data_IF_962704062479
#
_entry.id   IF_962704062479
#
_cell.length_a   1.000
_cell.length_b   1.000
_cell.length_c   1.000
_cell.angle_alpha   90.00
_cell.angle_beta   90.00
_cell.angle_gamma   90.00
#
_symmetry.space_group_name_H-M   'P 1'
#
loop_
_entity.id
_entity.type
_entity.pdbx_description
1 polymer ?
#
# COMPACT_ATOMS: atom_id res chain seq x y z
N UNK A 1 22.51 12.68 -10.17
CA UNK A 1 22.94 11.40 -9.65
C UNK A 1 21.22 10.77 -10.81
N UNK A 2 21.36 9.94 -11.38
CA UNK A 2 20.31 9.80 -12.20
C UNK A 2 19.50 8.87 -11.41
N UNK A 3 18.15 9.13 -11.72
CA UNK A 3 17.18 8.97 -11.37
C UNK A 3 16.63 7.26 -12.69
N UNK A 4 17.12 7.28 -13.21
CA UNK A 4 16.90 6.24 -14.83
C UNK A 4 17.32 5.08 -13.89
N UNK A 5 17.05 4.63 -12.83
CA UNK A 5 17.91 3.17 -12.42
C UNK A 5 16.94 2.57 -13.36
N UNK A 6 17.12 2.28 -14.31
CA UNK A 6 17.06 0.87 -15.10
C UNK A 6 16.13 -0.27 -14.33
N UNK A 7 14.72 -0.10 -14.26
CA UNK A 7 14.06 -0.58 -13.62
C UNK A 7 13.37 -1.96 -14.36
N UNK A 8 14.01 -3.43 -14.27
CA UNK A 8 14.22 -4.18 -14.19
C UNK A 8 12.77 -5.33 -14.24
N UNK A 9 12.04 -5.76 -15.65
CA UNK A 9 10.95 -6.02 -15.27
C UNK A 9 10.42 -7.13 -14.24
N UNK A 10 10.85 -7.57 -13.25
CA UNK A 10 10.39 -8.37 -12.33
C UNK A 10 10.11 -6.75 -11.00
N UNK A 11 11.03 -5.61 -10.89
CA UNK A 11 10.75 -5.14 -10.16
C UNK A 11 9.70 -4.09 -10.44
N UNK A 12 9.65 -3.58 -11.82
CA UNK A 12 8.19 -3.38 -12.01
C UNK A 12 6.44 -3.92 -11.73
N UNK A 13 6.76 -4.98 -11.81
CA UNK A 13 5.77 -5.87 -11.77
C UNK A 13 5.53 -5.60 -10.13
N UNK A 14 6.70 -5.37 -9.19
CA UNK A 14 6.41 -5.49 -7.93
C UNK A 14 5.76 -3.97 -7.21
N UNK A 15 6.36 -3.12 -8.35
CA UNK A 15 5.80 -1.68 -8.32
C UNK A 15 4.34 -1.81 -8.17
N UNK A 16 3.70 -2.37 -9.57
CA UNK A 16 2.67 -2.08 -9.91
C UNK A 16 1.61 -2.87 -8.81
N UNK A 17 2.44 -4.05 -8.11
CA UNK A 17 1.61 -4.95 -7.29
C UNK A 17 1.39 -4.33 -6.27
N UNK A 18 2.26 -3.62 -5.58
CA UNK A 18 2.54 -2.72 -4.39
C UNK A 18 1.40 -1.48 -4.42
N UNK A 19 1.43 -1.19 -5.57
CA UNK A 19 -0.05 0.14 -6.30
C UNK A 19 -1.11 -0.58 -6.19
N UNK A 20 -1.41 -1.78 -6.43
CA UNK A 20 -2.79 -2.14 -6.72
C UNK A 20 -2.71 -2.47 -4.96
N UNK A 21 -2.07 -2.98 -4.05
CA UNK A 21 -2.43 -2.96 -2.36
C UNK A 21 -2.72 -1.35 -1.58
N UNK A 22 -2.68 -0.34 -2.87
CA UNK A 22 -3.25 0.92 -1.69
C UNK A 22 -3.92 1.09 -2.63
N UNK A 23 -4.59 0.37 -3.77
CA UNK A 23 -6.00 1.05 -4.21
C UNK A 23 -7.14 -0.22 -3.80
N UNK A 24 -7.98 0.85 -2.89
CA UNK A 24 -9.84 0.76 -2.26
C UNK A 24 -9.81 -0.55 -3.26
N UNK A 25 -10.39 -0.52 -3.99
CA UNK A 25 -11.36 -1.96 -4.76
C UNK A 25 -10.33 -2.70 -4.84
N UNK A 26 -9.06 -3.17 -4.69
CA UNK A 26 -8.33 -4.23 -4.68
C UNK A 26 -8.14 -4.30 -3.05
N UNK A 27 -8.44 -3.84 -2.49
CA UNK A 27 -8.49 -3.82 -0.58
C UNK A 27 -9.82 -4.28 0.24
N UNK A 28 -10.82 -3.83 -0.78
CA UNK A 28 -12.15 -4.42 -0.88
C UNK A 28 -12.56 -6.13 -0.93
N UNK A 29 -11.97 -6.54 -2.07
CA UNK A 29 -11.74 -7.58 -2.93
C UNK A 29 -10.88 -8.74 -2.04
N UNK A 30 -11.75 -9.47 -1.12
CA UNK A 30 -10.41 -10.68 -0.27
C UNK A 30 -9.93 -11.53 -0.99
N UNK A 31 -10.27 -11.72 -2.31
CA UNK A 31 -9.34 -12.88 -2.95
C UNK A 31 -8.36 -11.93 -4.04
N UNK A 32 -8.61 -10.86 -4.15
CA UNK A 32 -7.70 -9.89 -5.25
C UNK A 32 -6.34 -9.54 -4.11
N UNK A 33 -6.60 -9.42 -2.95
CA UNK A 33 -5.29 -9.43 -2.02
C UNK A 33 -5.00 -10.95 -1.63
N UNK A 34 -5.41 -11.48 -1.45
CA UNK A 34 -4.84 -12.83 -1.06
C UNK A 34 -4.43 -12.94 -2.07
N UNK A 35 -4.59 -13.23 -3.75
CA UNK A 35 -3.65 -13.47 -4.77
C UNK A 35 -2.04 -12.45 -4.35
N UNK A 36 -1.77 -11.95 -3.85
CA UNK A 36 -1.24 -10.39 -3.71
C UNK A 36 -0.66 -10.96 -2.39
N UNK A 37 -1.29 -11.69 -1.41
CA UNK A 37 -0.11 -12.00 -0.05
C UNK A 37 0.41 -13.34 0.10
N UNK A 38 1.84 -13.31 0.05
CA UNK A 38 2.08 -14.95 0.26
C UNK A 38 1.34 -15.51 1.49
N UNK A 39 2.40 -16.77 1.43
CA UNK A 39 1.57 -17.49 2.39
C UNK A 39 2.03 -17.74 3.92
N UNK A 40 3.48 -17.06 3.78
CA UNK A 40 3.91 -16.82 5.00
C UNK A 40 3.74 -15.35 5.54
N UNK A 41 3.01 -14.54 4.89
CA UNK A 41 3.27 -13.19 5.06
C UNK A 41 2.81 -12.63 6.27
N UNK A 42 3.32 -11.48 6.72
CA UNK A 42 3.54 -10.36 8.24
C UNK A 42 3.14 -9.11 7.83
N UNK A 43 2.72 -8.62 8.44
CA UNK A 43 2.49 -7.01 8.36
C UNK A 43 2.32 -6.48 9.47
N UNK A 44 3.64 -5.59 10.32
CA UNK A 44 3.81 -4.68 11.18
C UNK A 44 3.11 -3.39 10.95
N UNK A 45 1.79 -3.23 11.77
CA UNK A 45 1.23 -1.81 11.96
C UNK A 45 1.66 -0.77 12.42
N UNK A 46 1.46 0.25 11.83
CA UNK A 46 1.85 1.63 12.43
C UNK A 46 1.53 1.66 14.03
N UNK A 47 1.00 0.83 14.79
CA UNK A 47 0.96 1.08 15.88
C UNK A 47 1.99 -0.35 16.82
N UNK A 48 2.48 -1.02 15.84
CA UNK A 48 3.56 -2.19 16.25
C UNK A 48 3.03 -3.41 16.27
N UNK A 49 1.42 -3.29 16.19
CA UNK A 49 0.56 -4.65 16.23
C UNK A 49 1.35 -5.56 14.67
N UNK A 50 1.26 -6.79 15.13
CA UNK A 50 1.71 -8.14 14.17
C UNK A 50 0.40 -8.27 13.09
N UNK A 51 0.56 -8.64 12.11
CA UNK A 51 -0.57 -9.26 11.57
C UNK A 51 -0.32 -10.33 10.83
N UNK A 52 -0.86 -11.19 10.25
CA UNK A 52 -1.35 -12.46 9.54
C UNK A 52 -1.61 -12.24 8.84
N UNK A 53 -1.83 -13.27 7.42
CA UNK A 53 -2.29 -13.16 6.37
C UNK A 53 -3.61 -13.11 6.49
N UNK A 54 -4.34 -13.65 7.41
CA UNK A 54 -5.73 -14.03 7.64
C UNK A 54 -6.08 -12.75 8.19
N UNK A 55 -5.57 -11.90 9.23
CA UNK A 55 -5.50 -11.20 9.97
C UNK A 55 -5.89 -9.69 8.97
N UNK A 56 -5.06 -9.97 8.30
CA UNK A 56 -4.88 -8.94 7.68
C UNK A 56 -5.64 -8.69 6.30
N UNK A 57 -6.37 -9.91 5.45
CA UNK A 57 -7.27 -9.73 4.72
C UNK A 57 -8.69 -9.27 5.36
N UNK A 58 -9.30 -10.26 6.56
CA UNK A 58 -10.17 -9.37 7.58
C UNK A 58 -10.21 -8.31 7.93
N UNK A 59 -8.91 -7.38 8.07
CA UNK A 59 -9.03 -6.22 8.15
C UNK A 59 -8.93 -5.16 6.92
N UNK A 60 -8.71 -5.59 6.10
CA UNK A 60 -9.11 -4.87 4.82
C UNK A 60 -10.36 -4.85 4.48
N UNK A 61 -10.91 -5.86 4.23
CA UNK A 61 -12.49 -6.51 3.54
C UNK A 61 -13.04 -6.11 4.71
N UNK A 62 -13.07 -5.42 6.08
CA UNK A 62 -13.81 -4.43 7.12
C UNK A 62 -13.15 -2.44 7.05
N UNK A 63 -12.65 -2.75 6.17
CA UNK A 63 -12.25 -0.91 5.98
C UNK A 63 -13.51 -0.71 5.05
N UNK A 64 -14.92 0.35 5.58
CA UNK A 64 -15.45 0.73 4.90
C UNK A 64 -14.84 2.10 4.71
N UNK A 65 -14.76 2.02 3.33
CA UNK A 65 -14.43 3.42 2.48
C UNK A 65 -14.46 4.50 3.57
N UNK A 66 -13.95 5.44 3.59
CA UNK A 66 -14.11 6.90 3.91
C UNK A 66 -15.82 7.50 3.41
N UNK A 67 -16.54 7.65 4.04
CA UNK A 67 -18.25 8.30 3.29
C UNK A 67 -17.56 9.08 2.38
N UNK A 68 -17.34 8.98 0.53
CA UNK A 68 -17.43 9.93 -0.19
C UNK A 68 -18.85 10.85 0.47
N UNK A 69 -18.51 11.82 0.74
CA UNK A 69 -19.46 12.90 0.75
C UNK A 69 -20.60 12.63 1.69
N UNK A 70 -20.61 11.90 2.84
CA UNK A 70 -21.99 11.91 3.74
C UNK A 70 -22.35 12.64 4.25
N UNK A 71 -22.98 13.31 5.05
CA UNK A 71 -22.87 14.44 5.39
C UNK A 71 -22.90 14.50 7.08
N UNK A 72 -22.37 14.71 8.06
CA UNK A 72 -22.34 15.13 8.82
C UNK A 72 -24.13 15.55 9.59
N UNK A 73 -24.69 15.13 10.78
CA UNK A 73 -26.02 14.87 10.63
C UNK A 73 -26.04 16.69 10.98
N UNK A 74 -27.14 17.03 10.21
CA UNK A 74 -27.46 18.49 9.75
C UNK A 74 -26.88 19.62 10.10
N UNK A 75 -26.13 20.72 9.30
CA UNK A 75 -27.02 21.74 8.77
C UNK A 75 -26.18 21.97 7.12
N UNK A 76 -27.27 21.78 6.42
CA UNK A 76 -26.72 22.75 4.82
C UNK A 76 -26.61 23.94 4.80
N UNK A 77 -25.97 24.80 4.17
CA UNK A 77 -25.59 25.61 3.00
C UNK A 77 -24.07 25.61 2.52
N UNK A 78 -23.51 25.02 1.71
CA UNK A 78 -22.95 25.98 0.29
C UNK A 78 -22.70 24.91 -0.92
N UNK A 79 -22.29 25.22 -2.20
CA UNK A 79 -22.02 23.98 -2.89
C UNK A 79 -20.95 23.41 -2.61
N UNK A 80 -21.03 21.85 -1.64
CA UNK A 80 -19.81 20.75 -1.41
C UNK A 80 -18.92 20.85 -2.34
N UNK A 81 -18.01 21.12 -2.74
CA UNK A 81 -16.98 21.11 -3.10
C UNK A 81 -16.61 19.56 -3.45
N UNK A 82 -17.06 18.92 -4.55
CA UNK A 82 -16.64 17.85 -4.60
C UNK A 82 -15.57 17.47 -4.22
N UNK A 83 -15.30 16.20 -3.27
CA UNK A 83 -14.50 15.77 -2.45
C UNK A 83 -13.27 15.36 -2.73
N UNK A 84 -12.68 16.78 -2.50
CA UNK A 84 -11.25 16.83 -3.40
C UNK A 84 -10.40 15.14 -3.24
N UNK A 85 -9.84 14.56 -4.13
CA UNK A 85 -9.66 13.07 -4.20
C UNK A 85 -8.49 13.22 -3.27
N UNK A 86 -8.72 12.58 -2.31
CA UNK A 86 -6.78 12.50 -1.31
C UNK A 86 -6.41 11.70 -2.05
N UNK A 87 -5.13 12.20 -3.19
CA UNK A 87 -4.48 11.59 -3.63
C UNK A 87 -3.14 10.64 -2.88
N UNK A 88 -3.25 9.65 -2.61
CA UNK A 88 -2.42 8.63 -2.29
C UNK A 88 -0.78 9.41 -3.45
N UNK A 89 0.04 9.80 -2.50
CA UNK A 89 1.43 10.36 -3.76
C UNK A 89 2.51 9.19 -2.75
N UNK A 90 3.16 8.66 -4.18
CA UNK A 90 4.46 7.78 -3.78
C UNK A 90 5.63 8.55 -4.25
N UNK A 91 6.92 8.57 -3.23
CA UNK A 91 7.93 9.23 -3.88
C UNK A 91 9.14 8.49 -3.02
N UNK A 92 10.51 8.94 -3.61
CA UNK A 92 11.75 7.70 -2.73
C UNK A 92 11.40 6.31 -3.16
N UNK A 93 10.72 5.66 -4.40
CA UNK A 93 10.12 4.45 -4.64
C UNK A 93 11.69 4.01 -5.05
N UNK A 94 12.04 2.74 -3.83
CA UNK A 94 13.05 2.52 -5.27
C UNK A 94 13.06 0.96 -4.90
N UNK A 95 12.99 0.41 -6.11
CA UNK A 95 13.02 -1.64 -5.54
C UNK A 95 14.34 -2.25 -6.12
N UNK A 96 14.95 -3.04 -4.77
CA UNK A 96 15.87 -3.48 -5.42
C UNK A 96 16.03 -5.10 -5.02
N UNK A 97 16.32 -5.83 -5.97
CA UNK A 97 16.18 -6.98 -6.20
C UNK A 97 17.24 -7.80 -5.39
N UNK A 98 17.15 -8.44 -4.29
CA UNK A 98 18.16 -8.87 -3.07
C UNK A 98 18.53 -10.36 -3.12
N UNK A 99 17.58 -10.87 -3.71
CA UNK A 99 18.08 -12.14 -4.73
C UNK A 99 17.47 -12.57 -5.85
N UNK A 100 17.58 -13.73 -6.11
CA UNK A 100 17.26 -14.26 -7.58
C UNK A 100 15.15 -14.32 -7.61
N UNK A 101 14.77 -14.35 -6.31
CA UNK A 101 13.37 -14.60 -6.38
C UNK A 101 12.74 -13.39 -5.22
N UNK A 102 13.79 -12.30 -4.97
CA UNK A 102 13.10 -11.87 -3.60
C UNK A 102 13.61 -10.12 -4.38
N UNK A 103 12.33 -9.30 -3.93
CA UNK A 103 12.08 -7.85 -4.16
C UNK A 103 12.68 -7.06 -2.73
N UNK A 104 13.24 -6.11 -2.33
CA UNK A 104 13.04 -5.15 -1.30
C UNK A 104 12.36 -3.75 -2.05
N UNK A 105 10.89 -3.56 -1.60
CA UNK A 105 10.74 -2.20 -1.84
C UNK A 105 10.67 -1.49 -0.67
N UNK A 106 11.30 -0.11 -1.30
CA UNK A 106 11.22 0.89 0.06
C UNK A 106 10.45 2.55 -0.70
N UNK A 107 9.82 3.18 0.14
CA UNK A 107 9.33 4.28 -0.24
C UNK A 107 9.00 5.38 0.71
N UNK A 108 8.51 6.41 0.34
CA UNK A 108 7.51 7.70 1.41
C UNK A 108 6.14 7.19 0.47
N UNK A 109 5.14 7.47 1.69
CA UNK A 109 3.39 7.45 1.06
C UNK A 109 3.02 8.45 2.00
N UNK A 110 2.50 9.30 1.10
CA UNK A 110 1.86 10.72 1.38
C UNK A 110 -0.04 10.12 1.49
N UNK A 111 -0.24 10.68 2.39
CA UNK A 111 -1.86 10.25 2.01
C UNK A 111 -2.79 11.10 3.32
N UNK A 112 -4.17 10.83 3.35
CA UNK A 112 -5.09 11.45 4.38
C UNK A 112 -4.42 10.71 6.25
N UNK A 113 -3.50 10.14 6.23
CA UNK A 113 -3.17 9.20 7.35
C UNK A 113 -1.87 9.91 7.82
N UNK A 114 -0.83 10.56 6.83
CA UNK A 114 -0.09 11.31 7.17
C UNK A 114 0.66 10.71 6.34
N UNK A 115 2.22 11.02 6.66
CA UNK A 115 3.54 10.51 6.30
C UNK A 115 4.16 9.54 6.75
N UNK A 116 4.18 8.44 5.79
CA UNK A 116 4.85 7.03 6.35
C UNK A 116 6.19 6.46 5.59
N UNK A 117 7.03 5.97 6.23
CA UNK A 117 8.27 5.25 5.42
C UNK A 117 7.77 4.12 4.92
N UNK A 118 7.68 2.92 3.85
CA UNK A 118 7.38 2.20 3.99
C UNK A 118 8.54 0.97 3.45
N UNK A 119 8.33 -0.22 4.14
CA UNK A 119 9.41 -1.13 3.33
C UNK A 119 8.55 -2.60 3.08
N UNK A 120 8.77 -3.16 1.76
CA UNK A 120 8.07 -5.00 1.83
C UNK A 120 8.90 -5.29 1.21
N UNK A 121 8.80 -6.69 1.60
CA UNK A 121 9.81 -8.06 0.64
C UNK A 121 8.98 -8.36 0.32
N UNK A 122 9.30 -8.81 -1.68
CA UNK A 122 8.46 -9.55 -2.38
C UNK A 122 9.20 -10.36 -3.31
N UNK A 123 8.45 -11.70 -3.13
CA UNK A 123 8.53 -12.70 -3.87
C UNK A 123 7.90 -13.11 -5.02
N UNK A 124 8.73 -13.35 -5.92
CA UNK A 124 8.80 -13.56 -7.41
C UNK A 124 8.56 -14.93 -7.57
N UNK A 125 7.14 -14.99 -7.74
CA UNK A 125 6.37 -16.64 -8.11
C UNK A 125 6.17 -16.36 -9.69
N UNK A 126 5.82 -18.14 -10.22
CA UNK A 126 5.46 -17.92 -11.35
C UNK A 126 3.72 -17.45 -11.65
N UNK A 127 3.35 -17.26 -10.40
CA UNK A 127 1.89 -16.70 -10.09
C UNK A 127 1.80 -15.46 -10.58
N UNK A 128 3.09 -14.38 -10.50
CA UNK A 128 3.52 -13.06 -9.97
C UNK A 128 4.08 -12.89 -8.70
N UNK A 129 4.53 -11.13 -8.42
CA UNK A 129 4.91 -11.14 -6.81
C UNK A 129 3.92 -11.54 -5.95
N UNK A 130 4.47 -11.78 -4.89
CA UNK A 130 3.37 -11.71 -3.96
C UNK A 130 4.21 -11.41 -2.51
N UNK A 131 3.76 -10.06 -2.06
CA UNK A 131 4.67 -9.84 -0.75
C UNK A 131 4.66 -10.80 0.62
N UNK A 132 5.49 -10.96 1.11
CA UNK A 132 5.87 -12.01 2.04
C UNK A 132 6.15 -10.78 3.71
N UNK A 133 6.42 -9.42 3.44
CA UNK A 133 6.41 -8.59 4.70
C UNK A 133 6.02 -7.19 4.09
N UNK A 134 5.21 -6.36 5.04
CA UNK A 134 4.98 -5.37 4.42
C UNK A 134 5.38 -4.50 6.50
N UNK A 135 6.02 -3.42 6.43
CA UNK A 135 5.87 -1.94 7.46
C UNK A 135 5.65 -0.84 6.79
N UNK A 136 4.93 0.31 7.96
CA UNK A 136 4.88 1.21 7.70
C UNK A 136 5.39 1.97 8.86
N UNK A 137 6.02 3.06 8.86
CA UNK A 137 6.52 4.14 9.95
C UNK A 137 5.92 5.06 9.92
N UNK A 138 5.34 5.77 11.12
CA UNK A 138 4.77 6.81 10.90
C UNK A 138 5.95 7.57 10.38
N UNK A 139 6.01 8.92 9.67
CA UNK A 139 7.12 10.14 9.49
C UNK A 139 6.53 11.31 9.42
N UNK A 140 7.58 12.42 9.94
CA UNK A 140 7.27 13.63 9.42
C UNK A 140 6.81 13.80 8.45
N UNK A 141 6.38 15.09 8.09
CA UNK A 141 6.08 15.66 6.46
C UNK A 141 7.18 16.71 5.78
N UNK A 142 7.73 17.07 6.93
CA UNK A 142 8.91 17.08 6.10
C UNK A 142 10.52 16.52 5.56
N UNK A 143 11.19 16.88 4.49
CA UNK A 143 11.96 16.22 3.63
C UNK A 143 13.29 15.87 4.05
#
# INVERSE_FOLDING_TARGET
MDQDALTDAPTDAVITAERALLDPATRSDRSRVAALLDDDFREIGASGRLFDRAAIIDALAAERPAPADGPAPEAVPAPIPAPIPVHRELDELVATRIADDLVLLTYRLRGPGGVSRRSSLWRLTAQGPRIAFHQGTPAPDEA
#
